data_IF_965266687358
#
_entry.id   IF_965266687358
#
_cell.length_a   1.000
_cell.length_b   1.000
_cell.length_c   1.000
_cell.angle_alpha   90.00
_cell.angle_beta   90.00
_cell.angle_gamma   90.00
#
_symmetry.space_group_name_H-M   'P 1'
#
loop_
_entity.id
_entity.type
_entity.pdbx_description
1 polymer ?
#
# COMPACT_ATOMS: atom_id res chain seq x y z
N UNK A 1 -3.63 9.11 5.36
CA UNK A 1 -3.12 7.37 6.05
C UNK A 1 -3.16 6.54 4.94
N UNK A 2 -2.48 5.66 5.49
CA UNK A 2 -1.79 4.42 4.80
C UNK A 2 -1.54 3.65 5.60
N UNK A 3 -2.09 2.43 5.60
CA UNK A 3 -2.67 1.08 6.40
C UNK A 3 -1.84 -0.17 5.69
N UNK A 4 -0.37 -0.84 6.37
CA UNK A 4 -0.53 -2.12 5.46
C UNK A 4 -0.80 -3.17 6.61
N UNK A 5 -1.51 -3.80 6.32
CA UNK A 5 -1.91 -5.34 7.26
C UNK A 5 -1.18 -6.58 6.48
N UNK A 6 -0.32 -7.17 7.33
CA UNK A 6 0.13 -8.76 6.90
C UNK A 6 -0.29 -9.48 7.79
N UNK A 7 -0.57 -10.42 7.56
CA UNK A 7 -0.93 -11.62 8.27
C UNK A 7 -0.10 -13.16 7.26
N UNK A 8 0.67 -13.46 8.31
CA UNK A 8 1.56 -14.85 7.88
C UNK A 8 1.33 -15.78 9.60
N UNK A 9 0.69 -16.61 9.43
CA UNK A 9 0.02 -17.92 10.06
C UNK A 9 1.74 -18.78 10.14
N UNK A 10 1.72 -19.78 10.64
CA UNK A 10 2.73 -20.39 10.89
C UNK A 10 2.68 -21.53 10.16
N UNK A 11 3.30 -21.95 9.07
CA UNK A 11 2.78 -22.98 7.96
C UNK A 11 2.20 -22.86 6.99
N UNK A 12 1.24 -21.66 6.91
CA UNK A 12 0.33 -20.83 6.31
C UNK A 12 0.98 -20.09 4.66
N UNK A 13 0.35 -19.76 3.81
CA UNK A 13 0.85 -18.72 2.69
C UNK A 13 0.39 -17.16 3.11
N UNK A 14 1.33 -16.99 3.04
CA UNK A 14 1.20 -15.40 4.27
C UNK A 14 -0.04 -14.16 3.16
N UNK A 15 -0.91 -13.18 3.56
CA UNK A 15 -1.20 -12.33 3.05
C UNK A 15 -0.93 -11.07 3.41
N UNK A 16 -1.38 -9.66 2.56
CA UNK A 16 -0.91 -8.99 2.94
C UNK A 16 -1.90 -7.73 1.99
N UNK A 17 -2.44 -6.79 2.85
CA UNK A 17 -2.91 -6.07 2.42
C UNK A 17 -2.90 -4.45 2.90
N UNK A 18 -3.00 -3.96 1.62
CA UNK A 18 -2.88 -2.41 1.72
C UNK A 18 -3.49 -1.33 0.89
N UNK A 19 -4.03 -0.74 2.33
CA UNK A 19 -5.23 0.65 1.68
C UNK A 19 -4.30 2.21 2.34
N UNK A 20 -5.36 2.61 1.20
CA UNK A 20 -4.94 4.28 1.75
C UNK A 20 -6.23 5.36 0.78
N UNK A 21 -6.18 6.26 2.36
CA UNK A 21 -7.03 6.64 2.38
C UNK A 21 -7.06 7.53 0.53
N UNK A 22 -6.36 7.20 -0.10
CA UNK A 22 -6.26 8.53 -1.77
C UNK A 22 -7.15 6.86 -2.65
N UNK A 23 -7.79 6.19 -2.34
CA UNK A 23 -8.53 5.45 -2.71
C UNK A 23 -7.61 4.48 -3.48
N UNK A 24 -6.34 3.63 -2.68
CA UNK A 24 -5.53 2.25 -2.86
C UNK A 24 -6.12 1.90 -2.08
N UNK A 25 -6.80 0.31 -2.63
CA UNK A 25 -6.80 -1.03 -2.05
C UNK A 25 -6.23 -2.14 -2.95
N UNK A 26 -5.15 -2.73 -2.58
CA UNK A 26 -4.46 -3.85 -3.11
C UNK A 26 -4.27 -4.94 -2.58
N UNK A 27 -4.65 -6.51 -2.73
CA UNK A 27 -4.38 -7.67 -1.53
C UNK A 27 -2.89 -8.40 -2.43
N UNK A 28 -2.06 -8.65 -1.52
CA UNK A 28 -1.43 -9.76 -2.19
C UNK A 28 -1.19 -11.42 -1.27
N UNK A 29 -0.84 -12.25 -2.34
CA UNK A 29 -1.37 -13.74 -1.73
C UNK A 29 0.42 -14.63 -1.96
N UNK A 30 0.89 -14.73 -1.07
CA UNK A 30 2.35 -15.71 -0.92
C UNK A 30 3.50 -14.71 -0.82
N UNK A 31 4.36 -15.50 -0.31
CA UNK A 31 5.54 -14.70 0.12
C UNK A 31 6.05 -13.47 -0.53
N UNK A 32 6.20 -13.82 -2.06
CA UNK A 32 6.86 -13.37 -3.27
C UNK A 32 6.16 -11.91 -3.53
N UNK A 33 4.56 -12.08 -3.68
CA UNK A 33 3.58 -11.22 -3.63
C UNK A 33 3.60 -9.98 -2.59
N UNK A 34 3.44 -11.17 -1.16
CA UNK A 34 4.05 -10.10 -0.20
C UNK A 34 4.49 -8.91 -0.17
N UNK A 35 5.90 -9.35 -0.16
CA UNK A 35 7.24 -9.02 -0.48
C UNK A 35 7.09 -7.52 -1.37
N UNK A 36 6.60 -7.97 -2.82
CA UNK A 36 6.37 -7.12 -3.66
C UNK A 36 5.23 -5.74 -3.34
N UNK A 37 4.32 -6.49 -2.70
CA UNK A 37 3.39 -5.31 -2.24
C UNK A 37 3.66 -4.71 -1.03
N UNK A 38 4.80 -4.70 -0.04
CA UNK A 38 5.45 -3.96 0.85
C UNK A 38 5.67 -2.79 0.19
N UNK A 39 7.18 -3.35 -0.78
CA UNK A 39 8.07 -2.38 -1.84
C UNK A 39 6.92 -1.46 -2.52
N UNK A 40 5.87 -1.74 -2.93
CA UNK A 40 4.86 -1.11 -3.63
C UNK A 40 4.36 0.05 -2.33
N UNK A 41 3.99 -0.44 -1.35
CA UNK A 41 3.26 0.11 -0.21
C UNK A 41 3.95 1.34 0.02
N UNK A 42 5.36 1.40 0.19
CA UNK A 42 7.03 2.03 0.18
C UNK A 42 6.78 3.50 -1.07
N UNK A 43 6.82 2.76 -1.93
CA UNK A 43 7.08 3.42 -2.67
C UNK A 43 5.52 4.60 -3.34
N UNK A 44 4.20 4.21 -2.82
CA UNK A 44 3.13 4.65 -2.54
C UNK A 44 2.90 5.29 -1.28
N UNK A 45 3.38 5.07 -0.49
CA UNK A 45 3.39 6.35 1.06
C UNK A 45 4.32 7.68 0.30
N UNK A 46 5.63 7.51 -0.55
CA UNK A 46 6.38 8.28 -0.96
C UNK A 46 5.63 9.14 -2.04
N UNK A 47 4.61 8.60 -2.96
CA UNK A 47 4.12 9.42 -4.25
C UNK A 47 2.47 9.29 -4.10
N UNK A 48 2.09 9.40 -2.66
CA UNK A 48 0.67 9.52 -2.41
C UNK A 48 0.08 11.02 -2.56
N UNK A 49 -0.75 11.17 -3.36
CA UNK A 49 -1.00 12.65 -3.48
C UNK A 49 -1.59 13.26 -2.19
N UNK A 50 -2.45 12.49 -1.25
CA UNK A 50 -3.25 12.86 -0.42
C UNK A 50 -1.48 13.16 0.97
N UNK A 51 -0.85 12.62 0.73
CA UNK A 51 0.63 12.82 1.63
C UNK A 51 1.60 13.53 0.92
N UNK A 52 2.05 13.84 -0.67
CA UNK A 52 2.75 14.59 -1.21
C UNK A 52 1.37 15.55 -2.22
N UNK A 53 0.84 16.59 -1.21
CA UNK A 53 -0.23 17.26 -1.86
C UNK A 53 0.84 17.83 -2.97
N UNK A 54 0.31 17.34 -4.30
CA UNK A 54 1.15 17.87 -5.65
C UNK A 54 0.77 19.46 -5.31
N UNK A 55 1.72 20.26 -4.86
CA UNK A 55 1.40 21.77 -5.01
C UNK A 55 1.30 21.82 -6.75
N UNK A 56 0.20 22.34 -6.99
CA UNK A 56 -0.35 22.78 -8.55
C UNK A 56 -1.47 21.96 -8.49
N UNK A 57 -2.61 21.61 -7.58
CA UNK A 57 -4.07 21.76 -7.97
C UNK A 57 -4.71 23.07 -8.06
N UNK A 58 -4.60 24.09 -8.55
CA UNK A 58 -5.42 25.20 -9.39
C UNK A 58 -6.67 24.62 -9.61
N UNK A 59 -7.28 24.78 -8.44
CA UNK A 59 -9.05 24.78 -8.57
C UNK A 59 -9.47 25.66 -8.87
N UNK A 60 -9.89 27.13 -9.84
CA UNK A 60 -9.96 28.25 -9.99
C UNK A 60 -11.49 28.00 -9.77
#
# INVERSE_FOLDING_TARGET
MAWLTICAPRGAVPTATSRCECGRDRSAVGKARVLALITDHENHRGACPLRTPQEGRTAA
#
